data_IF_408083292058
#
_entry.id   IF_408083292058
#
_cell.length_a   1.000
_cell.length_b   1.000
_cell.length_c   1.000
_cell.angle_alpha   90.00
_cell.angle_beta   90.00
_cell.angle_gamma   90.00
#
_symmetry.space_group_name_H-M   'P 1'
#
loop_
_entity.id
_entity.type
_entity.pdbx_description
1 polymer ?
#
# COMPACT_ATOMS: atom_id res chain seq x y z
N UNK A 1 10.72 9.11 -2.63
CA UNK A 1 9.68 9.28 -2.12
C UNK A 1 8.46 8.54 -1.04
N UNK A 2 8.01 8.61 -0.11
CA UNK A 2 6.95 7.56 0.70
C UNK A 2 5.58 8.18 0.85
N UNK A 3 4.76 7.48 0.24
CA UNK A 3 3.06 7.78 -0.03
C UNK A 3 2.24 6.51 1.02
N UNK A 4 1.10 7.78 1.36
CA UNK A 4 0.19 6.62 2.26
C UNK A 4 -0.87 7.45 2.31
N UNK A 5 -1.97 6.81 2.50
CA UNK A 5 -3.12 6.90 2.46
C UNK A 5 -4.19 7.13 4.07
N UNK A 6 -4.71 8.10 4.28
CA UNK A 6 -4.56 8.43 5.93
C UNK A 6 -6.17 8.57 6.40
N UNK A 7 -6.34 8.35 7.51
CA UNK A 7 -7.69 8.10 7.65
C UNK A 7 -8.72 9.90 8.02
N UNK A 8 -9.32 10.23 7.00
CA UNK A 8 -9.57 11.26 7.16
C UNK A 8 -11.38 11.58 7.02
N UNK A 9 -12.38 9.88 7.33
CA UNK A 9 -13.42 9.92 7.49
C UNK A 9 -14.05 9.03 6.25
N UNK A 10 -13.84 8.97 5.44
CA UNK A 10 -14.30 8.86 3.41
C UNK A 10 -13.86 7.36 3.86
N UNK A 11 -14.32 6.74 2.90
CA UNK A 11 -13.99 5.57 2.52
C UNK A 11 -12.95 5.37 1.83
N UNK A 12 -11.97 6.34 1.07
CA UNK A 12 -11.00 6.48 0.20
C UNK A 12 -9.56 7.42 0.86
N UNK A 13 -9.92 7.70 1.89
CA UNK A 13 -8.90 8.71 3.27
C UNK A 13 -8.20 9.89 1.98
N UNK A 14 -7.00 10.10 2.78
CA UNK A 14 -5.79 11.04 2.02
C UNK A 14 -5.11 11.35 1.85
N UNK A 15 -4.26 11.16 0.73
CA UNK A 15 -2.93 11.81 0.19
C UNK A 15 -1.82 12.03 1.38
N UNK A 16 -0.72 11.50 1.44
CA UNK A 16 0.23 12.12 2.35
C UNK A 16 1.47 11.76 1.88
N UNK A 17 2.47 12.81 2.20
CA UNK A 17 3.99 12.38 1.90
C UNK A 17 4.41 11.94 2.87
N UNK A 18 5.08 11.16 2.87
CA UNK A 18 5.59 10.35 4.74
C UNK A 18 7.36 10.51 5.12
N UNK A 19 7.48 11.11 5.70
CA UNK A 19 9.22 11.39 5.51
C UNK A 19 10.01 9.96 6.03
N UNK A 20 11.61 9.61 5.41
CA UNK A 20 12.23 8.99 5.22
C UNK A 20 12.23 7.64 6.56
N UNK A 21 12.69 8.85 7.70
CA UNK A 21 12.55 8.28 9.19
C UNK A 21 11.19 8.05 9.52
N UNK A 22 9.72 7.88 8.86
CA UNK A 22 8.96 7.98 9.29
C UNK A 22 8.69 8.75 11.03
N UNK A 23 8.76 9.86 11.09
CA UNK A 23 8.94 10.85 11.78
C UNK A 23 7.47 11.49 11.79
N UNK A 24 7.78 12.27 10.57
CA UNK A 24 6.71 13.39 10.35
C UNK A 24 5.89 12.50 8.73
N UNK A 25 4.64 14.02 8.44
CA UNK A 25 3.93 13.67 7.32
C UNK A 25 3.33 14.84 6.68
N UNK A 26 2.85 15.14 5.33
CA UNK A 26 2.16 16.46 5.19
C UNK A 26 0.90 15.83 4.02
N UNK A 27 0.11 16.59 4.24
CA UNK A 27 -0.60 16.09 2.87
C UNK A 27 -0.34 16.79 1.81
N UNK A 28 -0.57 16.17 0.96
CA UNK A 28 -0.01 16.44 -0.20
C UNK A 28 -1.65 16.97 -1.14
N UNK A 29 -2.84 17.66 -0.50
CA UNK A 29 -3.87 18.39 -0.89
C UNK A 29 -3.88 19.35 -1.85
N UNK A 30 -2.56 19.69 -1.86
CA UNK A 30 -2.26 20.94 -3.10
C UNK A 30 -1.49 20.63 -4.53
N UNK A 31 -1.69 19.07 -4.44
CA UNK A 31 -0.78 18.41 -5.59
C UNK A 31 -1.91 17.34 -6.03
N UNK A 32 -2.35 16.30 -5.47
CA UNK A 32 -3.78 15.58 -5.20
C UNK A 32 -4.20 14.70 -3.66
N UNK A 33 -5.52 14.46 -3.76
CA UNK A 33 -6.12 14.73 -2.78
C UNK A 33 -6.19 12.61 -2.37
N UNK A 34 -5.97 11.88 -3.39
CA UNK A 34 -6.08 10.34 -3.45
C UNK A 34 -4.97 9.69 -3.77
N UNK A 35 -4.44 8.76 -3.77
CA UNK A 35 -3.71 7.80 -4.00
C UNK A 35 -3.79 7.53 -5.58
N UNK A 36 -5.18 7.39 -6.15
CA UNK A 36 -5.56 6.68 -7.46
C UNK A 36 -5.50 7.66 -7.98
N UNK A 37 -5.38 8.98 -7.97
CA UNK A 37 -5.11 9.96 -8.55
C UNK A 37 -3.59 10.49 -9.06
N UNK A 38 -2.92 9.43 -8.16
CA UNK A 38 -1.59 9.61 -8.81
C UNK A 38 -1.26 8.62 -9.48
N UNK A 39 -1.79 7.58 -8.88
CA UNK A 39 -1.52 6.14 -10.35
C UNK A 39 -1.94 7.16 -11.57
N UNK A 40 -3.04 7.51 -11.61
CA UNK A 40 -4.09 7.55 -12.93
C UNK A 40 -2.81 8.91 -13.57
N UNK A 41 -1.82 9.77 -12.98
CA UNK A 41 -1.46 10.88 -14.02
C UNK A 41 -0.18 10.76 -13.15
N UNK A 42 0.54 9.67 -13.15
CA UNK A 42 1.95 9.09 -12.17
C UNK A 42 3.39 10.38 -13.11
N UNK A 43 3.49 10.79 -13.98
CA UNK A 43 4.11 11.26 -15.04
C UNK A 43 4.01 12.73 -14.75
N UNK A 44 2.74 13.35 -14.21
CA UNK A 44 2.46 14.45 -13.95
C UNK A 44 2.68 15.49 -12.49
N UNK A 45 2.04 14.10 -11.81
CA UNK A 45 2.22 14.13 -9.96
C UNK A 45 3.55 13.98 -9.35
N UNK A 46 3.89 13.14 -9.91
CA UNK A 46 5.23 12.45 -8.96
C UNK A 46 6.33 13.31 -9.07
N UNK A 47 6.60 14.54 -9.80
CA UNK A 47 8.23 15.09 -9.85
C UNK A 47 7.30 16.47 -8.81
N UNK A 48 6.47 16.74 -8.43
CA UNK A 48 5.54 17.39 -7.09
C UNK A 48 5.55 16.80 -6.06
N UNK A 49 5.04 15.23 -5.99
CA UNK A 49 5.16 14.74 -4.74
C UNK A 49 6.92 14.78 -4.39
N UNK A 50 7.34 14.27 -5.18
CA UNK A 50 9.46 13.91 -4.74
C UNK A 50 9.68 15.50 -4.63
N UNK A 51 9.16 16.20 -5.10
CA UNK A 51 9.66 17.39 -4.22
C UNK A 51 9.10 18.38 -3.09
N UNK A 52 8.26 17.73 -2.71
CA UNK A 52 7.22 17.91 -1.43
C UNK A 52 7.83 17.10 -0.51
N UNK A 53 8.26 15.35 -0.83
CA UNK A 53 9.04 14.55 0.46
C UNK A 53 10.48 15.55 0.14
N UNK A 54 11.20 15.96 -0.91
CA UNK A 54 12.31 16.53 -0.18
C UNK A 54 12.17 17.45 0.79
N UNK A 55 11.53 17.99 0.81
CA UNK A 55 10.95 19.55 1.49
C UNK A 55 11.12 19.21 2.80
N UNK A 56 10.29 18.03 2.89
CA UNK A 56 9.44 17.76 4.19
C UNK A 56 10.98 17.04 4.88
N UNK A 57 12.17 15.60 4.09
CA UNK A 57 13.14 15.43 4.26
C UNK A 57 13.94 16.58 5.41
N UNK A 58 14.03 17.39 4.81
CA UNK A 58 14.85 18.37 4.93
C UNK A 58 13.92 19.18 6.48
N UNK A 59 13.52 19.20 6.83
CA UNK A 59 12.50 19.62 7.97
C UNK A 59 12.03 21.18 7.42
N UNK A 60 11.77 21.53 6.04
CA UNK A 60 11.31 22.93 5.65
C UNK A 60 9.54 22.93 5.42
N UNK A 61 8.83 21.84 5.49
CA UNK A 61 7.34 21.68 5.07
C UNK A 61 6.94 22.53 6.25
N UNK A 62 5.94 23.25 5.70
CA UNK A 62 5.04 23.83 6.44
C UNK A 62 4.00 23.28 6.91
N UNK A 63 3.43 22.95 8.09
CA UNK A 63 2.39 22.18 8.33
C UNK A 63 2.77 20.35 8.75
N UNK A 64 3.77 20.21 8.36
CA UNK A 64 4.47 18.70 8.91
C UNK A 64 3.97 18.65 9.94
N UNK A 65 3.17 17.35 10.24
CA UNK A 65 2.38 17.11 11.45
C UNK A 65 3.04 15.59 12.06
N UNK A 66 3.36 14.43 13.49
CA UNK A 66 3.72 13.56 13.17
C UNK A 66 3.37 11.99 12.97
N UNK A 67 4.35 11.50 12.13
CA UNK A 67 3.01 10.46 11.49
C UNK A 67 2.68 9.36 12.54
N UNK A 68 1.70 8.43 12.02
CA UNK A 68 0.81 7.83 12.81
C UNK A 68 -0.04 6.71 11.99
N UNK A 69 1.11 5.42 12.05
CA UNK A 69 0.59 4.55 10.91
C UNK A 69 -0.62 3.94 11.80
N UNK A 70 -1.21 4.03 12.82
CA UNK A 70 -2.34 3.48 12.95
C UNK A 70 -3.59 4.36 12.46
N UNK A 71 -3.08 5.66 11.95
CA UNK A 71 -3.97 6.86 11.10
C UNK A 71 -4.15 5.80 9.39
N UNK A 72 -3.57 5.50 9.03
CA UNK A 72 -3.04 4.81 7.59
C UNK A 72 -4.45 3.76 7.34
N UNK A 73 -4.97 3.94 6.05
CA UNK A 73 -5.28 2.85 5.46
C UNK A 73 -4.53 2.14 4.66
N UNK A 74 -5.04 1.01 4.01
CA UNK A 74 -4.68 0.48 2.93
C UNK A 74 -4.35 1.47 1.93
N UNK A 75 -2.87 1.50 1.11
CA UNK A 75 -2.85 2.05 -0.15
C UNK A 75 -3.87 2.95 -0.80
N UNK A 76 -4.29 1.88 -1.22
CA UNK A 76 -6.01 2.43 -2.29
C UNK A 76 -7.16 1.21 -1.88
N UNK A 77 -7.50 1.86 -0.72
CA UNK A 77 -8.88 1.26 0.28
C UNK A 77 -9.71 0.66 -0.92
N UNK A 78 -10.19 0.90 -1.77
CA UNK A 78 -11.10 0.32 -2.53
C UNK A 78 -10.11 0.01 -4.24
N UNK A 79 -9.30 -0.63 -3.61
CA UNK A 79 -8.66 -1.36 -5.25
C UNK A 79 -9.89 -2.00 -5.93
N UNK A 80 -9.55 -1.72 -7.09
CA UNK A 80 -11.00 -2.85 -8.19
C UNK A 80 -10.26 -4.24 -7.93
N UNK A 81 -8.81 -4.59 -7.78
CA UNK A 81 -8.87 -5.74 -7.46
C UNK A 81 -7.95 -6.15 -6.70
N UNK A 82 -7.61 -7.23 -5.81
CA UNK A 82 -6.38 -7.70 -5.51
C UNK A 82 -5.86 -9.04 -6.20
N UNK A 83 -4.78 -9.04 -6.75
CA UNK A 83 -4.31 -10.26 -7.19
C UNK A 83 -2.33 -10.19 -6.74
N UNK A 84 -2.00 -11.66 -6.30
CA UNK A 84 -1.25 -12.21 -5.86
C UNK A 84 -0.73 -13.03 -7.19
N UNK A 85 0.49 -12.44 -7.60
CA UNK A 85 1.43 -13.52 -8.50
C UNK A 85 2.42 -14.67 -7.85
N UNK A 86 2.09 -15.36 -7.43
CA UNK A 86 2.78 -16.59 -6.94
C UNK A 86 4.21 -16.94 -7.54
N UNK A 87 4.87 -16.23 -7.70
CA UNK A 87 6.06 -16.52 -8.86
C UNK A 87 7.39 -17.33 -8.07
N UNK A 88 7.63 -16.84 -6.72
CA UNK A 88 9.01 -16.94 -6.53
C UNK A 88 9.06 -18.37 -5.88
N UNK A 89 9.78 -18.79 -7.18
CA UNK A 89 10.01 -20.47 -7.10
C UNK A 89 10.35 -21.39 -5.93
N UNK A 90 11.40 -20.46 -5.32
CA UNK A 90 12.32 -21.12 -3.74
C UNK A 90 10.67 -21.21 -2.46
N UNK A 91 9.93 -20.63 -2.55
CA UNK A 91 8.62 -19.67 -1.87
C UNK A 91 7.87 -21.60 -2.06
N UNK A 92 7.46 -21.66 -3.45
CA UNK A 92 6.36 -22.46 -3.80
C UNK A 92 7.11 -24.39 -3.08
N UNK A 93 8.33 -24.10 -3.97
CA UNK A 93 8.51 -25.48 -3.51
C UNK A 93 9.03 -26.00 -1.85
N UNK A 94 9.33 -24.90 -1.23
CA UNK A 94 9.25 -25.20 0.06
C UNK A 94 7.77 -25.52 0.40
N UNK A 95 6.65 -24.56 0.05
CA UNK A 95 5.49 -24.93 0.62
C UNK A 95 4.94 -26.14 0.50
N UNK A 96 5.00 -26.69 -0.90
CA UNK A 96 4.76 -27.88 -1.37
C UNK A 96 5.66 -29.14 -0.85
N UNK A 97 6.71 -28.89 -0.45
CA UNK A 97 7.67 -29.62 -0.28
C UNK A 97 6.87 -30.22 1.82
N UNK A 98 6.09 -28.65 2.35
CA UNK A 98 5.97 -28.74 3.40
C UNK A 98 4.63 -29.64 3.57
N UNK A 99 3.90 -29.58 2.38
CA UNK A 99 2.73 -30.33 1.81
C UNK A 99 2.76 -31.65 1.52
N UNK A 100 3.77 -32.36 1.16
CA UNK A 100 4.38 -33.68 0.66
C UNK A 100 3.79 -33.20 -0.87
N UNK A 101 3.61 -32.47 -1.23
CA UNK A 101 3.27 -32.04 -3.15
C UNK A 101 4.26 -32.11 -3.56
N UNK A 102 4.43 -32.68 -5.25
CA UNK A 102 5.81 -32.24 -5.95
C UNK A 102 5.15 -30.94 -7.20
N UNK A 103 5.66 -30.08 -7.32
CA UNK A 103 6.12 -28.88 -8.03
C UNK A 103 5.74 -29.44 -9.67
N UNK A 104 4.59 -28.82 -10.27
CA UNK A 104 4.29 -29.64 -11.67
C UNK A 104 4.74 -28.56 -12.33
N UNK A 105 5.37 -29.12 -13.53
CA UNK A 105 6.21 -28.59 -14.68
C UNK A 105 5.36 -26.89 -15.10
N UNK A 106 4.24 -27.08 -15.19
CA UNK A 106 3.53 -26.20 -15.40
C UNK A 106 4.21 -24.12 -14.93
N UNK A 107 4.31 -24.80 -13.39
CA UNK A 107 5.03 -23.92 -12.96
C UNK A 107 5.98 -22.76 -13.38
N UNK A 108 7.06 -23.49 -14.19
CA UNK A 108 8.36 -23.34 -14.95
C UNK A 108 7.56 -21.90 -15.81
N UNK A 109 6.40 -22.27 -16.46
CA UNK A 109 5.90 -21.78 -17.83
C UNK A 109 4.88 -21.00 -17.40
N UNK A 110 3.75 -20.97 -16.17
CA UNK A 110 2.77 -20.70 -16.28
C UNK A 110 2.60 -19.80 -14.82
N UNK A 111 2.32 -18.21 -15.22
CA UNK A 111 1.88 -17.70 -14.04
C UNK A 111 1.07 -18.16 -13.01
N UNK A 112 1.28 -18.50 -11.74
CA UNK A 112 0.45 -18.85 -10.75
C UNK A 112 -0.08 -17.36 -10.39
N UNK A 113 -1.65 -17.50 -10.00
CA UNK A 113 -2.18 -16.14 -10.00
C UNK A 113 -3.48 -16.24 -8.67
N UNK A 114 -3.68 -15.96 -7.66
CA UNK A 114 -4.41 -15.96 -7.16
C UNK A 114 -5.18 -14.49 -6.85
N UNK A 115 -6.81 -14.34 -7.33
CA UNK A 115 -7.33 -13.54 -7.36
C UNK A 115 -8.25 -13.43 -5.92
N UNK A 116 -7.71 -12.20 -5.21
CA UNK A 116 -8.42 -11.96 -3.64
C UNK A 116 -9.88 -10.92 -4.40
N UNK A 117 -10.46 -10.43 -2.97
CA UNK A 117 -11.10 -9.46 -3.30
C UNK A 117 -11.06 -7.97 -3.68
N UNK A 118 -11.74 -7.05 -3.48
CA UNK A 118 -11.76 -5.82 -4.16
C UNK A 118 -12.59 -5.30 -2.85
N UNK A 119 -12.29 -3.78 -3.00
CA UNK A 119 -13.07 -2.54 -2.58
C UNK A 119 -12.85 -2.10 -1.03
N UNK A 120 -12.92 -3.32 -0.11
CA UNK A 120 -12.48 -2.71 1.42
C UNK A 120 -11.28 -3.59 2.04
N UNK A 121 -9.99 -3.02 1.78
CA UNK A 121 -9.03 -3.14 2.16
C UNK A 121 -8.29 -2.37 3.43
N UNK A 122 -8.19 -3.60 4.31
CA UNK A 122 -7.47 -3.07 5.65
C UNK A 122 -6.33 -2.54 5.75
N UNK A 123 -6.27 -1.14 7.01
CA UNK A 123 -5.07 -0.68 6.96
C UNK A 123 -4.17 -1.50 7.81
N UNK A 124 -2.58 -0.93 7.88
CA UNK A 124 -1.65 -1.61 8.47
C UNK A 124 -1.75 -1.88 9.92
N UNK A 125 -2.40 -1.54 10.49
CA UNK A 125 -2.93 -1.72 12.03
C UNK A 125 -4.28 -1.67 12.66
N UNK A 126 -5.41 -1.97 11.41
CA UNK A 126 -6.28 -2.11 11.58
C UNK A 126 -6.25 -3.94 11.69
N UNK A 127 -7.35 -3.94 12.78
CA UNK A 127 -8.08 -5.48 13.22
C UNK A 127 -8.88 -6.48 11.90
N UNK A 128 -7.84 -7.53 11.90
CA UNK A 128 -8.65 -8.29 11.03
C UNK A 128 -10.26 -9.03 11.82
N UNK A 129 -11.20 -8.62 12.00
CA UNK A 129 -12.78 -9.46 12.56
C UNK A 129 -12.76 -10.59 11.70
N UNK A 130 -12.43 -11.69 12.53
CA UNK A 130 -13.39 -12.78 11.78
C UNK A 130 -14.66 -13.33 12.71
N UNK A 131 -15.51 -14.25 12.26
CA UNK A 131 -16.34 -14.45 13.04
C UNK A 131 -16.54 -15.17 14.14
N UNK A 132 -15.42 -15.53 14.53
CA UNK A 132 -14.84 -16.54 15.52
C UNK A 132 -13.38 -15.98 16.42
N UNK A 133 -12.58 -14.45 15.73
CA UNK A 133 -11.58 -14.07 16.47
C UNK A 133 -11.25 -12.65 15.77
N UNK A 134 -10.46 -12.01 16.66
CA UNK A 134 -9.52 -10.93 16.13
C UNK A 134 -8.22 -11.14 15.77
N UNK A 135 -7.39 -11.03 14.62
CA UNK A 135 -6.09 -11.43 14.83
C UNK A 135 -5.76 -9.60 14.33
#
# INVERSE_FOLDING_TARGET
>A
MKLATYKDGSRDGQLIVVSRDLSSAHYASGIATRMQQVLDDWNFLSPQLEELSQTLNHGKARHAFAFDARMCMAPLPRAYQWADGSAFINHVELVRKARGAEVPESFYTDPLMYQGGSDDFLGPCDDIVDRKSVV
#
